data_IF_656622731323
#
_entry.id   IF_656622731323
#
_cell.length_a   1.000
_cell.length_b   1.000
_cell.length_c   1.000
_cell.angle_alpha   90.00
_cell.angle_beta   90.00
_cell.angle_gamma   90.00
#
_symmetry.space_group_name_H-M   'P 1'
#
loop_
_entity.id
_entity.type
_entity.pdbx_description
1 polymer ?
#
# COMPACT_ATOMS: atom_id res chain seq x y z
N UNK A 1 -20.40 14.45 -9.09
CA UNK A 1 -20.01 14.36 -8.05
C UNK A 1 -18.42 14.98 -7.86
N UNK A 2 -18.34 15.70 -7.04
CA UNK A 2 -16.70 16.87 -6.37
C UNK A 2 -15.89 15.78 -5.53
N UNK A 3 -15.36 14.96 -6.25
CA UNK A 3 -14.00 14.21 -5.43
C UNK A 3 -13.26 15.01 -4.90
N UNK A 4 -13.41 15.07 -3.54
CA UNK A 4 -12.38 15.78 -2.50
C UNK A 4 -11.12 14.86 -3.13
N UNK A 5 -10.25 15.53 -3.16
CA UNK A 5 -8.60 14.47 -3.10
C UNK A 5 -8.47 13.43 -2.29
N UNK A 6 -8.70 13.98 -0.68
CA UNK A 6 -8.99 12.74 0.34
C UNK A 6 -9.84 11.60 0.01
N UNK A 7 -11.22 11.64 -0.49
CA UNK A 7 -11.60 10.80 -1.50
C UNK A 7 -11.38 9.35 -2.07
N UNK A 8 -9.55 9.72 -1.92
CA UNK A 8 -8.97 8.30 -3.15
C UNK A 8 -8.48 7.55 -2.23
N UNK A 9 -8.69 6.07 -2.27
CA UNK A 9 -7.66 5.12 -1.90
C UNK A 9 -6.78 4.70 -2.17
N UNK A 10 -5.67 5.24 -0.95
CA UNK A 10 -4.09 4.61 -1.55
C UNK A 10 -3.56 3.59 -0.92
N UNK A 11 -2.65 2.71 -2.22
CA UNK A 11 -2.17 1.44 -1.44
C UNK A 11 -0.54 1.48 -1.40
N UNK A 12 -0.21 1.24 -0.40
CA UNK A 12 1.54 1.41 -0.27
C UNK A 12 2.15 -0.20 0.16
N UNK A 13 2.63 -0.42 -1.57
CA UNK A 13 3.61 -1.56 -1.64
C UNK A 13 4.76 -1.68 -0.60
N UNK A 14 5.20 -1.97 0.68
CA UNK A 14 6.55 -1.30 1.13
C UNK A 14 6.16 -0.83 2.52
N UNK A 15 6.23 -1.28 3.50
CA UNK A 15 6.30 -1.00 4.62
C UNK A 15 7.41 -0.37 5.41
N UNK A 16 8.25 -0.60 4.80
CA UNK A 16 9.87 0.24 5.25
C UNK A 16 10.28 0.99 5.87
N UNK A 17 11.40 1.59 5.81
CA UNK A 17 11.96 2.77 6.80
C UNK A 17 11.10 4.27 6.21
N UNK A 18 11.17 3.85 4.74
CA UNK A 18 10.19 4.90 3.88
C UNK A 18 9.25 4.64 4.03
N UNK A 19 8.43 3.51 3.51
CA UNK A 19 7.15 3.57 3.26
C UNK A 19 6.09 3.70 4.74
N UNK A 20 6.90 3.27 5.81
CA UNK A 20 5.97 3.22 7.57
C UNK A 20 5.89 4.69 7.18
N UNK A 21 6.82 5.78 7.59
CA UNK A 21 6.43 7.31 8.06
C UNK A 21 5.83 7.99 6.77
N UNK A 22 5.57 7.20 5.37
CA UNK A 22 4.95 7.91 4.17
C UNK A 22 3.23 7.52 4.67
N UNK A 23 2.98 6.31 4.99
CA UNK A 23 1.75 5.95 5.25
C UNK A 23 1.22 6.84 6.59
N UNK A 24 1.86 6.35 7.43
CA UNK A 24 1.31 7.31 8.63
C UNK A 24 1.18 8.89 8.45
N UNK A 25 1.94 9.40 7.38
CA UNK A 25 1.31 11.03 7.19
C UNK A 25 0.19 10.90 5.95
N UNK A 26 -0.35 10.35 4.83
CA UNK A 26 -1.39 10.14 4.28
C UNK A 26 -2.22 9.63 5.05
N UNK A 27 -2.20 9.01 5.94
CA UNK A 27 -3.19 8.76 6.99
C UNK A 27 -3.81 9.78 8.08
N UNK A 28 -2.80 10.49 8.60
CA UNK A 28 -2.92 11.69 9.09
C UNK A 28 -3.38 12.86 8.93
N UNK A 29 -3.17 12.89 7.41
CA UNK A 29 -3.92 13.85 6.30
C UNK A 29 -5.13 13.50 5.75
N UNK A 30 -5.69 12.22 6.33
CA UNK A 30 -7.54 11.79 6.41
C UNK A 30 -7.77 10.88 5.06
N UNK A 31 -6.51 10.71 4.28
CA UNK A 31 -6.76 9.19 3.43
C UNK A 31 -6.58 8.12 3.83
N UNK A 32 -7.08 7.24 3.04
CA UNK A 32 -7.68 5.67 3.17
C UNK A 32 -6.72 5.32 2.70
N UNK A 33 -6.08 4.94 3.85
CA UNK A 33 -4.52 3.86 3.28
C UNK A 33 -4.36 2.21 3.36
N UNK A 34 -4.19 1.72 2.71
CA UNK A 34 -3.78 0.11 2.93
C UNK A 34 -2.56 -0.14 2.53
N UNK A 35 -1.96 -1.55 3.19
CA UNK A 35 -0.36 -1.30 3.24
C UNK A 35 -0.06 -2.97 2.63
N UNK A 36 0.70 -3.56 2.15
CA UNK A 36 1.00 -4.63 1.84
C UNK A 36 2.80 -4.92 2.17
N UNK A 37 2.98 -5.87 2.94
CA UNK A 37 4.42 -5.96 2.92
C UNK A 37 4.61 -7.31 2.99
N UNK A 38 6.26 -8.09 2.84
CA UNK A 38 6.26 -9.26 3.16
C UNK A 38 6.44 -9.36 4.71
N UNK A 39 6.72 -8.51 5.21
CA UNK A 39 7.05 -8.65 6.58
C UNK A 39 5.97 -8.14 7.63
N UNK A 40 4.99 -9.05 7.74
CA UNK A 40 3.35 -9.00 8.65
C UNK A 40 3.89 -8.06 10.05
N UNK A 41 4.68 -8.05 10.42
CA UNK A 41 5.00 -7.19 11.84
C UNK A 41 4.87 -5.76 11.46
N UNK A 42 5.44 -5.25 10.34
CA UNK A 42 5.19 -3.84 9.67
C UNK A 42 4.31 -3.91 9.45
N UNK A 43 2.80 -4.50 8.59
CA UNK A 43 1.78 -4.18 7.98
C UNK A 43 0.89 -4.19 9.48
N UNK A 44 0.76 -5.11 10.68
CA UNK A 44 0.34 -5.32 11.74
C UNK A 44 0.52 -3.99 12.91
N UNK A 45 1.68 -2.96 12.95
CA UNK A 45 1.91 -2.24 13.06
C UNK A 45 1.40 -0.94 12.55
N UNK A 46 1.29 -0.57 11.18
CA UNK A 46 0.28 0.22 10.94
C UNK A 46 -1.06 0.28 10.56
N UNK A 47 -1.64 -1.29 10.77
CA UNK A 47 -2.76 -1.58 10.64
C UNK A 47 -3.35 -1.03 12.19
N UNK A 48 -2.48 -1.76 13.31
CA UNK A 48 -2.82 -0.67 14.75
C UNK A 48 -2.95 1.08 14.52
N UNK A 49 -2.39 1.74 13.99
CA UNK A 49 -2.61 2.76 13.71
C UNK A 49 -3.80 3.06 12.27
N UNK A 50 -4.39 2.48 11.96
CA UNK A 50 -5.80 2.74 10.83
C UNK A 50 -5.70 1.64 9.80
N UNK A 51 -4.75 1.25 9.58
CA UNK A 51 -4.48 1.08 7.77
C UNK A 51 -5.02 -0.04 7.71
N UNK A 52 -5.50 -0.33 6.75
CA UNK A 52 -5.75 -1.46 5.87
C UNK A 52 -4.83 -2.80 5.45
N UNK A 53 -5.26 -3.52 5.52
CA UNK A 53 -4.35 -4.85 5.06
C UNK A 53 -4.58 -5.07 3.76
N UNK A 54 -4.00 -5.68 2.90
CA UNK A 54 -3.69 -6.40 1.91
C UNK A 54 -2.72 -7.84 2.13
N UNK A 55 -3.55 -8.64 1.68
CA UNK A 55 -2.79 -10.07 2.07
C UNK A 55 -1.87 -10.38 0.59
N UNK A 56 -1.70 -9.83 -0.55
CA UNK A 56 -1.01 -9.79 -1.62
C UNK A 56 -0.91 -8.37 -2.59
N UNK A 57 0.04 -7.66 -3.37
CA UNK A 57 -0.43 -6.82 -4.44
C UNK A 57 -1.86 -6.57 -5.30
N UNK A 58 -2.25 -7.66 -5.53
CA UNK A 58 -3.41 -7.83 -6.75
C UNK A 58 -4.17 -7.23 -5.77
N UNK A 59 -4.48 -8.00 -4.19
CA UNK A 59 -5.34 -7.42 -3.51
C UNK A 59 -5.70 -5.82 -3.15
N UNK A 60 -4.38 -5.37 -3.21
CA UNK A 60 -3.94 -3.87 -2.94
C UNK A 60 -4.17 -3.17 -4.36
N UNK A 61 -4.02 -3.53 -5.37
CA UNK A 61 -4.87 -2.98 -6.42
C UNK A 61 -6.33 -2.82 -6.84
N UNK A 62 -6.70 -3.92 -6.37
CA UNK A 62 -8.52 -4.18 -6.27
C UNK A 62 -8.73 -2.96 -5.31
N UNK A 63 -8.09 -2.36 -4.37
CA UNK A 63 -8.92 -1.58 -3.13
C UNK A 63 -8.32 -0.91 -3.25
N UNK A 64 -7.72 -0.14 -4.05
CA UNK A 64 -6.32 1.40 -4.16
C UNK A 64 -7.16 1.96 -5.68
N UNK A 65 -7.40 3.00 -5.50
CA UNK A 65 -7.60 3.84 -6.70
C UNK A 65 -5.80 4.26 -7.06
N UNK A 66 -4.51 4.38 -6.23
CA UNK A 66 -3.56 4.73 -6.85
C UNK A 66 -2.53 3.40 -5.68
N UNK A 67 -1.41 3.13 -6.51
CA UNK A 67 -0.84 2.26 -5.49
C UNK A 67 0.78 2.78 -5.36
N UNK A 68 1.24 3.16 -4.32
CA UNK A 68 2.81 3.76 -4.33
C UNK A 68 3.65 2.46 -3.97
N UNK A 69 4.58 2.68 -4.51
CA UNK A 69 6.07 1.48 -4.17
C UNK A 69 7.12 2.19 -3.90
N UNK A 70 7.33 1.41 -2.83
CA UNK A 70 8.60 1.89 -1.97
C UNK A 70 9.81 0.16 -1.17
N UNK A 71 10.30 0.03 -2.28
CA UNK A 71 10.48 -1.04 -2.59
C UNK A 71 12.08 -1.13 -2.40
N UNK A 72 12.93 -2.17 -1.62
CA UNK A 72 14.47 -1.52 -2.39
C UNK A 72 15.36 -2.18 -3.42
N UNK A 73 14.56 -2.80 -4.35
CA UNK A 73 15.66 -2.96 -5.68
C UNK A 73 14.60 -3.42 -6.69
N UNK A 74 15.04 -2.90 -7.68
CA UNK A 74 13.73 -3.58 -9.07
C UNK A 74 13.22 -4.97 -9.40
N UNK A 75 14.24 -5.85 -8.42
CA UNK A 75 13.63 -7.22 -8.97
C UNK A 75 12.10 -7.54 -8.10
N UNK A 76 12.20 -6.77 -6.84
CA UNK A 76 11.08 -6.92 -5.91
C UNK A 76 10.14 -6.36 -6.23
N UNK A 77 10.81 -4.79 -7.12
CA UNK A 77 9.38 -4.24 -7.80
C UNK A 77 8.77 -4.56 -9.05
N UNK A 78 8.97 -5.58 -9.75
CA UNK A 78 9.24 -6.27 -10.60
C UNK A 78 8.31 -7.21 -10.50
N UNK A 79 8.72 -8.34 -9.17
CA UNK A 79 7.33 -9.29 -8.76
C UNK A 79 6.14 -8.71 -8.25
N UNK A 80 6.47 -7.18 -7.58
CA UNK A 80 5.22 -7.04 -6.93
C UNK A 80 4.35 -6.50 -8.04
N UNK A 81 4.56 -5.88 -9.33
CA UNK A 81 3.60 -4.95 -10.10
C UNK A 81 3.59 -6.33 -11.02
N UNK A 82 4.49 -7.42 -11.66
CA UNK A 82 4.14 -8.62 -12.79
C UNK A 82 4.21 -10.04 -11.99
N UNK A 83 4.63 -10.09 -10.99
CA UNK A 83 4.38 -11.61 -10.31
C UNK A 83 2.85 -12.44 -10.74
N UNK A 84 2.97 -13.48 -10.27
CA UNK A 84 1.42 -14.16 -10.25
C UNK A 84 0.15 -13.49 -9.63
N UNK A 85 0.63 -12.76 -8.77
CA UNK A 85 -0.31 -11.43 -7.34
C UNK A 85 0.28 -10.57 -7.30
N UNK A 86 0.87 -10.06 -8.65
CA UNK A 86 1.36 -8.60 -8.49
C UNK A 86 -0.30 -7.92 -8.95
N UNK A 87 0.41 -6.54 -9.07
CA UNK A 87 -0.51 -5.41 -9.36
C UNK A 87 -1.24 -5.52 -10.31
N UNK A 88 -1.07 -5.69 -11.08
CA UNK A 88 -1.42 -6.01 -12.84
C UNK A 88 -2.46 -7.33 -13.30
N UNK A 89 -2.21 -8.33 -11.49
CA UNK A 89 -3.14 -9.32 -11.60
C UNK A 89 -4.83 -9.11 -10.97
N UNK A 90 -4.68 -7.91 -10.54
CA UNK A 90 -6.12 -7.09 -9.93
C UNK A 90 -7.35 -7.48 -11.25
#
# INVERSE_FOLDING_TARGET
>A
METTMTDLKLGLAGAGRMGTPMAKRLMAAGYSVSVYDTNAAAVEALAAQGAGKAATPAELAKRCDVVLLSLPTPEIVQAVCLGQDGLTSA
#
